data_IF_851212091449
#
_entry.id   IF_851212091449
#
_cell.length_a   1.000
_cell.length_b   1.000
_cell.length_c   1.000
_cell.angle_alpha   90.00
_cell.angle_beta   90.00
_cell.angle_gamma   90.00
#
_symmetry.space_group_name_H-M   'P 1'
#
loop_
_entity.id
_entity.type
_entity.pdbx_description
1 polymer ?
#
# COMPACT_ATOMS: atom_id res chain seq x y z
N UNK A 1 -21.23 22.63 9.12
CA UNK A 1 -22.18 21.37 8.66
C UNK A 1 -23.07 21.98 7.30
N UNK A 2 -22.38 21.85 6.50
CA UNK A 2 -23.39 21.85 5.16
C UNK A 2 -23.33 20.74 3.92
N UNK A 3 -24.78 20.51 4.34
CA UNK A 3 -25.51 19.41 3.62
C UNK A 3 -25.69 19.99 1.83
N UNK A 4 -24.93 19.17 1.40
CA UNK A 4 -25.43 19.08 -0.30
C UNK A 4 -26.91 18.80 -0.68
N UNK A 5 -27.39 19.87 -0.80
CA UNK A 5 -29.07 19.20 -1.38
C UNK A 5 -28.84 19.86 -2.59
N UNK A 6 -29.10 19.22 -3.20
CA UNK A 6 -29.29 19.19 -4.90
C UNK A 6 -30.21 20.03 -5.14
N UNK A 7 -30.57 20.63 -6.20
CA UNK A 7 -31.25 21.88 -6.69
C UNK A 7 -33.36 21.56 -6.77
N UNK A 8 -33.48 20.10 -6.27
CA UNK A 8 -34.62 19.89 -7.02
C UNK A 8 -35.21 19.19 -5.58
N UNK A 9 -34.85 19.27 -4.45
CA UNK A 9 -35.51 19.01 -2.78
C UNK A 9 -36.07 17.66 -2.87
N UNK A 10 -35.92 16.73 -3.67
CA UNK A 10 -36.32 15.24 -3.50
C UNK A 10 -35.21 14.55 -2.88
N UNK A 11 -34.90 14.24 -1.71
CA UNK A 11 -33.77 13.10 -0.74
C UNK A 11 -33.27 12.22 -1.95
N UNK A 12 -32.78 11.88 -2.46
CA UNK A 12 -31.76 10.36 -3.05
C UNK A 12 -31.52 9.36 -2.33
N UNK A 13 -31.90 9.68 -0.62
CA UNK A 13 -31.38 8.65 0.37
C UNK A 13 -32.10 7.35 0.18
N UNK A 14 -33.08 7.50 -0.36
CA UNK A 14 -34.13 6.22 -0.41
C UNK A 14 -33.33 5.11 -1.14
N UNK A 15 -32.48 5.48 -2.41
CA UNK A 15 -32.27 4.73 -3.37
C UNK A 15 -30.83 4.20 -3.08
N UNK A 16 -30.11 4.96 -2.09
CA UNK A 16 -28.53 4.00 -1.49
C UNK A 16 -28.72 3.54 -0.97
N UNK A 17 -30.05 3.56 0.39
CA UNK A 17 -30.12 2.48 1.08
C UNK A 17 -31.00 1.43 0.48
N UNK A 18 -31.59 1.30 -0.56
CA UNK A 18 -32.03 0.06 -0.83
C UNK A 18 -31.33 -0.31 -1.73
N UNK A 19 -29.90 -0.20 -2.41
CA UNK A 19 -28.74 -0.74 -2.98
C UNK A 19 -28.33 -1.67 -1.21
N UNK A 20 -28.07 -0.92 -0.63
CA UNK A 20 -26.57 -1.72 0.44
C UNK A 20 -27.76 -3.05 1.24
N UNK A 21 -29.27 -2.80 1.27
CA UNK A 21 -29.49 -3.80 1.83
C UNK A 21 -29.85 -4.98 1.13
N UNK A 22 -29.75 -4.71 -0.57
CA UNK A 22 -29.56 -6.18 -1.67
C UNK A 22 -28.11 -6.60 -1.27
N UNK A 23 -26.93 -6.23 -1.17
CA UNK A 23 -25.76 -6.60 -1.50
C UNK A 23 -25.79 -7.25 0.30
N UNK A 24 -26.07 -6.87 0.83
CA UNK A 24 -25.73 -7.55 2.31
C UNK A 24 -26.56 -8.71 2.05
N UNK A 25 -27.82 -8.83 1.55
CA UNK A 25 -28.51 -10.36 1.50
C UNK A 25 -27.85 -11.13 0.52
N UNK A 26 -27.47 -11.01 -0.44
CA UNK A 26 -26.63 -11.95 -1.47
C UNK A 26 -24.91 -12.50 -0.85
N UNK A 27 -24.46 -11.50 0.13
CA UNK A 27 -23.42 -12.01 0.73
C UNK A 27 -23.93 -13.10 2.02
N UNK A 28 -24.79 -12.78 2.53
CA UNK A 28 -25.38 -13.97 3.47
C UNK A 28 -25.70 -15.12 2.98
N UNK A 29 -26.13 -15.00 1.72
CA UNK A 29 -27.03 -16.27 1.04
C UNK A 29 -25.81 -17.30 0.73
N UNK A 30 -24.43 -17.05 0.33
CA UNK A 30 -23.66 -17.52 -0.45
C UNK A 30 -22.94 -18.29 1.29
N UNK A 31 -22.73 -17.46 2.39
CA UNK A 31 -21.64 -17.77 3.41
C UNK A 31 -23.16 -19.02 3.80
N UNK A 32 -23.99 -18.88 3.80
CA UNK A 32 -24.88 -19.94 4.33
C UNK A 32 -24.94 -21.17 2.83
N UNK A 33 -24.45 -21.15 2.02
CA UNK A 33 -24.79 -22.29 1.27
C UNK A 33 -23.49 -23.26 1.35
N UNK A 34 -22.40 -22.50 1.38
CA UNK A 34 -21.26 -23.30 1.20
C UNK A 34 -20.14 -24.31 2.88
N UNK A 35 -21.30 -24.03 3.49
CA UNK A 35 -21.30 -24.64 4.92
C UNK A 35 -21.70 -26.34 5.03
N UNK A 36 -22.22 -26.87 3.98
CA UNK A 36 -23.33 -27.96 4.48
C UNK A 36 -21.70 -29.44 3.56
N UNK A 37 -20.72 -29.00 3.22
CA UNK A 37 -20.24 -30.71 2.73
C UNK A 37 -19.06 -30.63 4.11
N UNK A 38 -19.85 -31.52 4.80
CA UNK A 38 -18.45 -32.84 5.47
C UNK A 38 -19.68 -33.60 6.52
N UNK A 39 -19.23 -34.50 5.51
CA UNK A 39 -19.64 -36.06 6.49
C UNK A 39 -19.19 -37.40 5.79
N UNK A 40 -18.35 -38.27 6.03
CA UNK A 40 -18.28 -39.28 5.94
C UNK A 40 -16.99 -40.23 5.51
N UNK A 41 -15.81 -40.09 6.75
CA UNK A 41 -15.11 -41.20 6.98
C UNK A 41 -13.98 -42.09 5.86
N UNK A 42 -13.40 -42.55 6.39
CA UNK A 42 -11.84 -42.94 5.59
C UNK A 42 -12.03 -44.44 5.83
N UNK A 43 -11.11 -44.97 4.20
CA UNK A 43 -10.66 -45.98 3.53
C UNK A 43 -9.25 -45.95 3.12
N UNK A 44 -8.09 -46.87 3.90
CA UNK A 44 -6.69 -46.52 3.24
C UNK A 44 -6.28 -47.23 2.02
N UNK A 45 -5.22 -47.27 1.74
CA UNK A 45 -4.07 -48.03 0.82
C UNK A 45 -3.87 -48.03 -0.72
N UNK A 46 -2.98 -47.58 -1.38
CA UNK A 46 -2.26 -47.85 -2.25
C UNK A 46 -1.39 -46.82 -3.21
N UNK A 47 -0.18 -47.72 -2.72
CA UNK A 47 1.32 -46.53 -3.68
C UNK A 47 1.93 -48.08 -4.71
N UNK A 48 2.36 -47.88 -5.70
CA UNK A 48 2.64 -46.37 -6.33
C UNK A 48 2.64 -46.45 -7.89
N UNK A 49 2.55 -45.06 -8.59
CA UNK A 49 2.91 -44.93 -9.64
C UNK A 49 4.01 -43.74 -9.97
N UNK A 50 5.30 -43.18 -10.28
CA UNK A 50 5.93 -42.57 -10.54
C UNK A 50 4.97 -41.86 -12.12
N UNK A 51 4.77 -40.13 -11.95
CA UNK A 51 4.46 -39.23 -12.55
C UNK A 51 5.30 -38.36 -12.22
N UNK A 52 6.17 -37.77 -12.83
CA UNK A 52 6.88 -36.79 -12.76
C UNK A 52 5.99 -35.39 -12.76
N UNK A 53 6.23 -35.00 -11.40
CA UNK A 53 5.54 -33.55 -11.28
C UNK A 53 6.73 -32.71 -11.36
N UNK A 54 6.26 -31.59 -12.39
CA UNK A 54 7.01 -30.32 -12.53
C UNK A 54 7.31 -29.77 -11.43
N UNK A 55 8.46 -29.21 -10.76
CA UNK A 55 8.99 -28.47 -9.58
C UNK A 55 8.20 -27.29 -9.76
N UNK A 56 7.36 -26.75 -9.42
CA UNK A 56 7.02 -25.54 -9.45
C UNK A 56 8.37 -24.80 -9.67
N UNK A 57 9.02 -23.64 -10.79
CA UNK A 57 9.73 -23.09 -11.28
C UNK A 57 9.52 -21.76 -10.33
N UNK A 58 11.13 -21.69 -9.74
CA UNK A 58 10.98 -20.37 -9.02
C UNK A 58 11.19 -19.41 -10.24
N UNK A 59 9.87 -18.18 -10.37
CA UNK A 59 9.77 -17.52 -11.21
C UNK A 59 10.36 -16.49 -10.82
N UNK A 60 11.70 -16.60 -10.92
CA UNK A 60 12.66 -15.27 -11.07
C UNK A 60 12.99 -15.46 -12.50
N UNK A 61 12.11 -13.82 -12.62
CA UNK A 61 12.20 -13.35 -14.10
C UNK A 61 10.91 -12.33 -14.15
N UNK A 62 11.70 -10.89 -13.97
CA UNK A 62 10.82 -9.55 -14.13
C UNK A 62 11.88 -8.36 -14.26
N UNK A 63 12.58 -8.09 -14.95
CA UNK A 63 13.40 -7.97 -14.77
C UNK A 63 13.99 -6.57 -14.42
N UNK A 64 14.58 -6.55 -13.51
CA UNK A 64 15.57 -5.61 -12.91
C UNK A 64 16.70 -5.62 -12.86
N UNK A 65 17.73 -4.53 -13.17
CA UNK A 65 19.30 -4.35 -13.30
C UNK A 65 19.94 -5.47 -12.81
N UNK A 66 20.87 -5.71 -13.17
CA UNK A 66 22.04 -6.67 -13.05
C UNK A 66 23.06 -5.80 -11.39
N UNK A 67 22.33 -6.07 -10.71
CA UNK A 67 22.66 -5.73 -9.10
C UNK A 67 22.43 -7.04 -8.64
N UNK A 68 22.91 -8.02 -7.51
CA UNK A 68 23.22 -8.64 -6.33
C UNK A 68 21.47 -8.55 -5.49
N UNK A 69 20.47 -8.82 -5.75
CA UNK A 69 19.07 -8.43 -5.00
C UNK A 69 19.90 -8.58 -3.72
N UNK A 70 20.43 -7.12 -2.74
CA UNK A 70 20.82 -6.50 -1.87
C UNK A 70 19.82 -7.16 -0.39
N UNK A 71 20.00 -6.61 0.57
CA UNK A 71 19.04 -7.46 1.88
C UNK A 71 17.77 -6.92 1.30
N UNK A 72 16.68 -7.96 1.79
CA UNK A 72 15.70 -8.12 1.61
C UNK A 72 15.05 -6.65 2.40
N UNK A 73 14.10 -5.99 1.65
CA UNK A 73 13.21 -5.16 2.63
C UNK A 73 12.98 -4.79 3.94
N UNK A 74 13.11 -3.70 4.95
CA UNK A 74 12.55 -4.03 6.33
C UNK A 74 11.69 -2.61 6.62
N UNK A 75 11.33 -2.37 5.61
CA UNK A 75 10.39 -0.48 5.35
C UNK A 75 11.34 0.24 6.41
N UNK A 76 12.58 0.03 7.11
CA UNK A 76 13.15 1.08 7.72
C UNK A 76 14.31 1.67 7.62
N UNK A 77 14.79 1.74 6.43
CA UNK A 77 15.93 2.00 6.03
C UNK A 77 16.55 3.46 6.56
N UNK A 78 14.89 4.51 6.13
CA UNK A 78 15.08 5.51 6.93
C UNK A 78 15.20 6.07 8.35
N UNK A 79 14.99 5.06 9.10
CA UNK A 79 15.09 4.91 10.51
C UNK A 79 13.88 5.04 10.96
N UNK A 80 13.01 5.07 12.54
CA UNK A 80 11.85 5.06 12.87
C UNK A 80 11.17 5.75 13.18
N UNK A 81 11.78 7.45 12.48
CA UNK A 81 10.76 8.43 12.25
C UNK A 81 10.02 8.16 11.84
N UNK A 82 9.14 9.63 11.15
CA UNK A 82 7.80 9.99 9.96
C UNK A 82 8.24 11.28 9.37
N UNK A 83 9.55 11.92 9.24
CA UNK A 83 9.94 13.06 9.18
C UNK A 83 10.64 13.22 7.53
N UNK A 84 10.93 14.49 7.11
CA UNK A 84 11.63 14.44 6.12
C UNK A 84 12.56 14.09 6.30
N UNK A 85 13.80 14.24 7.64
CA UNK A 85 15.14 13.36 7.40
C UNK A 85 15.07 11.68 7.28
N UNK A 86 14.20 11.65 7.62
CA UNK A 86 13.89 9.64 7.97
C UNK A 86 13.96 9.82 5.88
N UNK A 87 13.07 10.16 5.05
CA UNK A 87 12.83 9.99 3.80
C UNK A 87 13.63 10.12 3.25
N UNK A 88 14.73 11.60 3.34
CA UNK A 88 15.93 11.76 2.50
C UNK A 88 17.25 10.77 2.99
N UNK A 89 17.03 10.33 4.25
CA UNK A 89 18.02 9.30 4.43
C UNK A 89 18.02 7.96 3.82
N UNK A 90 16.98 7.47 3.76
CA UNK A 90 16.29 6.12 3.02
C UNK A 90 16.61 6.41 1.51
N UNK A 91 16.37 7.69 1.10
CA UNK A 91 16.33 8.04 -0.50
C UNK A 91 18.28 8.00 -0.98
N UNK A 92 18.64 8.26 0.44
CA UNK A 92 20.41 8.49 0.29
C UNK A 92 20.84 7.62 0.13
N UNK A 93 20.38 6.66 1.05
CA UNK A 93 21.59 5.43 1.01
C UNK A 93 20.36 3.86 0.56
N UNK A 94 19.41 4.34 -0.25
CA UNK A 94 18.99 2.72 -1.17
C UNK A 94 19.47 2.55 -2.30
N UNK A 95 19.98 1.63 -2.56
CA UNK A 95 20.72 1.10 -3.52
C UNK A 95 20.25 1.38 -5.01
N UNK A 96 20.81 0.98 -6.04
CA UNK A 96 19.71 0.99 -7.10
C UNK A 96 19.69 -0.47 -7.77
N UNK A 97 18.26 -0.59 -6.62
CA UNK A 97 17.69 -2.48 -6.61
C UNK A 97 16.55 -2.08 -6.44
N UNK A 98 15.43 -3.22 -6.70
CA UNK A 98 13.99 -3.08 -6.41
C UNK A 98 13.82 -3.31 -5.01
N UNK A 99 14.64 -3.47 -3.91
CA UNK A 99 14.56 -3.52 -2.14
C UNK A 99 14.76 -2.31 -2.23
N UNK A 100 16.17 -1.64 -2.68
CA UNK A 100 16.35 0.14 -2.50
C UNK A 100 14.87 1.09 -2.90
N UNK A 101 14.10 0.96 -3.74
CA UNK A 101 12.62 1.33 -4.29
C UNK A 101 11.89 1.32 -3.29
N UNK A 102 11.65 0.05 -2.94
CA UNK A 102 11.01 -0.33 -1.81
C UNK A 102 10.86 0.39 -0.42
N UNK A 103 12.67 0.48 0.23
CA UNK A 103 12.66 0.90 1.24
C UNK A 103 12.66 2.53 1.42
N UNK A 104 12.58 3.16 -0.14
CA UNK A 104 12.11 4.69 -0.04
C UNK A 104 10.77 4.91 -0.60
N UNK A 105 10.42 4.03 -1.12
CA UNK A 105 8.83 3.92 -0.85
C UNK A 105 8.01 3.56 0.16
N UNK A 106 8.32 3.55 0.97
CA UNK A 106 7.99 2.69 2.69
C UNK A 106 7.93 3.73 3.47
N UNK A 107 9.58 4.57 3.18
CA UNK A 107 9.82 5.86 3.80
C UNK A 107 9.16 6.69 3.70
N UNK A 108 8.55 7.00 2.68
CA UNK A 108 8.02 8.15 1.63
C UNK A 108 6.28 7.79 2.08
N UNK A 109 5.87 6.54 2.17
CA UNK A 109 4.35 6.57 2.48
C UNK A 109 4.93 6.60 4.25
N UNK A 110 5.32 6.14 5.04
CA UNK A 110 5.27 6.18 6.06
C UNK A 110 5.15 8.02 6.48
N UNK A 111 5.93 8.92 5.78
CA UNK A 111 6.01 10.39 6.30
C UNK A 111 4.45 11.28 5.82
N UNK A 112 3.96 10.63 4.37
CA UNK A 112 3.09 11.53 3.89
C UNK A 112 1.70 10.41 4.38
N UNK A 113 1.43 9.46 5.00
CA UNK A 113 0.31 8.52 5.67
C UNK A 113 0.40 9.03 7.46
N UNK A 114 0.12 9.87 7.52
CA UNK A 114 0.16 10.21 8.96
C UNK A 114 -0.79 11.26 9.06
N UNK A 115 -1.31 11.40 10.23
CA UNK A 115 -2.47 12.97 10.86
C UNK A 115 -1.89 13.21 12.19
N UNK A 116 -1.56 14.31 12.69
CA UNK A 116 -1.27 15.24 11.90
C UNK A 116 -0.17 15.35 10.57
N UNK A 117 -0.74 15.95 9.45
CA UNK A 117 -0.23 15.69 8.38
C UNK A 117 1.58 16.70 8.36
N UNK A 118 2.05 16.18 7.97
CA UNK A 118 3.93 16.77 8.19
C UNK A 118 3.56 18.26 7.23
N UNK A 119 4.37 19.31 8.14
CA UNK A 119 4.82 20.39 7.64
C UNK A 119 4.36 20.58 5.76
N UNK A 120 4.05 21.78 5.50
CA UNK A 120 4.33 22.18 4.03
C UNK A 120 5.66 22.23 4.14
N UNK A 121 6.69 22.68 5.00
CA UNK A 121 8.30 23.21 4.33
C UNK A 121 8.63 21.63 4.23
N UNK A 122 8.33 20.38 5.62
CA UNK A 122 9.11 19.62 5.09
C UNK A 122 8.06 18.92 3.90
N UNK A 123 7.21 18.69 3.70
CA UNK A 123 6.90 18.30 2.26
C UNK A 123 7.94 18.89 0.90
N UNK A 124 7.83 20.28 1.27
CA UNK A 124 8.93 21.02 0.30
C UNK A 124 10.45 20.51 -0.51
N UNK A 125 10.61 20.18 0.94
CA UNK A 125 11.78 19.89 1.07
C UNK A 125 11.77 17.84 0.48
N UNK A 126 11.07 17.26 1.08
CA UNK A 126 11.04 15.88 0.38
C UNK A 126 10.29 16.10 -1.04
N UNK A 127 9.64 17.28 -1.38
CA UNK A 127 9.29 17.04 -2.86
C UNK A 127 10.21 17.59 -3.62
N UNK A 128 11.38 18.08 -2.98
CA UNK A 128 12.39 18.69 -4.31
C UNK A 128 13.46 17.95 -4.46
N UNK A 129 13.44 16.97 -3.45
CA UNK A 129 14.53 15.49 -3.26
C UNK A 129 14.07 14.45 -4.04
N UNK A 130 12.72 13.68 -4.02
CA UNK A 130 12.03 12.74 -4.04
C UNK A 130 11.56 12.97 -5.64
N UNK A 131 10.94 14.24 -5.93
CA UNK A 131 10.35 14.51 -7.41
C UNK A 131 11.30 13.63 -8.48
N UNK A 132 10.48 12.75 -9.37
CA UNK A 132 11.37 12.43 -10.71
C UNK A 132 11.08 13.86 -11.69
N UNK A 133 11.70 13.66 -12.66
CA UNK A 133 11.66 14.81 -13.69
C UNK A 133 10.54 14.45 -14.63
N UNK A 134 9.92 13.31 -14.66
CA UNK A 134 8.77 12.83 -15.17
C UNK A 134 7.57 13.44 -14.63
N UNK A 135 7.29 13.75 -13.79
CA UNK A 135 6.47 13.54 -12.65
C UNK A 135 5.60 15.07 -12.86
N UNK A 136 4.25 14.72 -12.79
CA UNK A 136 3.18 15.70 -12.84
C UNK A 136 3.68 16.66 -11.68
N UNK A 137 3.49 18.34 -12.30
CA UNK A 137 3.53 19.01 -10.96
C UNK A 137 2.54 19.00 -10.01
N UNK A 138 1.22 18.62 -10.63
CA UNK A 138 -0.46 18.52 -9.44
C UNK A 138 0.31 17.24 -8.21
N UNK A 139 1.55 16.94 -8.95
CA UNK A 139 1.33 15.20 -7.36
C UNK A 139 2.17 16.05 -6.53
N UNK A 140 2.61 16.94 -6.36
CA UNK A 140 3.61 17.49 -5.28
C UNK A 140 2.99 18.44 -4.87
N UNK A 141 1.90 19.32 -5.14
CA UNK A 141 1.39 20.04 -4.37
C UNK A 141 0.98 19.68 -2.92
N UNK A 142 1.45 20.90 -2.07
CA UNK A 142 1.52 20.29 -0.70
C UNK A 142 0.23 19.93 -0.51
N UNK A 143 -0.39 19.34 0.83
CA UNK A 143 -1.70 18.94 1.24
C UNK A 143 -1.31 19.38 2.37
N UNK A 144 -2.69 20.27 3.20
CA UNK A 144 -2.46 20.65 4.53
C UNK A 144 -4.15 20.17 4.79
N UNK A 145 -4.11 20.43 6.53
CA UNK A 145 -5.76 20.14 7.10
C UNK A 145 -6.57 21.14 6.22
N UNK A 146 -6.42 22.13 6.00
CA UNK A 146 -7.43 23.46 4.83
C UNK A 146 -7.11 22.75 3.59
N UNK A 147 -6.50 22.22 2.57
CA UNK A 147 -7.10 21.99 2.00
C UNK A 147 -7.41 20.28 1.01
N UNK A 148 -7.05 19.49 2.50
CA UNK A 148 -8.17 18.17 2.14
C UNK A 148 -8.68 17.96 3.11
N UNK A 149 -9.22 18.70 4.47
CA UNK A 149 -9.54 18.36 5.44
C UNK A 149 -8.75 17.54 6.86
N UNK A 150 -9.78 17.36 7.66
CA UNK A 150 -8.82 16.41 8.80
C UNK A 150 -9.56 14.35 8.42
N UNK A 151 -9.58 14.08 7.52
CA UNK A 151 -10.05 12.64 7.24
C UNK A 151 -9.24 11.98 6.01
N UNK A 152 -7.66 11.98 6.31
CA UNK A 152 -6.80 11.59 4.96
C UNK A 152 -7.16 10.29 4.99
N UNK A 153 -7.68 9.05 5.94
CA UNK A 153 -8.28 7.84 5.83
C UNK A 153 -9.59 7.78 5.08
N UNK A 154 -9.93 8.83 4.69
CA UNK A 154 -10.89 8.53 3.88
C UNK A 154 -12.78 7.96 4.52
N UNK A 155 -12.40 7.91 6.17
CA UNK A 155 -13.59 7.65 6.75
C UNK A 155 -12.84 5.93 7.19
N UNK A 156 -11.73 5.18 7.12
CA UNK A 156 -10.82 4.16 7.41
C UNK A 156 -10.75 4.29 9.30
N UNK A 157 -10.82 5.31 9.62
CA UNK A 157 -10.66 6.15 11.14
C UNK A 157 -11.26 7.10 10.99
N UNK A 158 -12.10 7.27 12.04
CA UNK A 158 -12.82 8.76 12.52
C UNK A 158 -11.88 9.66 11.80
N UNK A 159 -12.80 10.44 11.91
CA UNK A 159 -11.95 12.55 11.25
C UNK A 159 -11.48 12.59 12.06
N UNK A 160 -10.09 12.96 12.37
CA UNK A 160 -9.00 14.02 13.43
C UNK A 160 -8.66 13.42 13.93
N UNK A 161 -8.86 11.69 13.56
CA UNK A 161 -7.83 10.88 14.42
C UNK A 161 -6.58 11.02 14.73
N UNK A 162 -5.31 11.03 15.12
CA UNK A 162 -4.01 11.18 15.03
C UNK A 162 -3.74 9.49 14.55
N UNK A 163 -2.99 9.88 14.00
CA UNK A 163 -2.24 8.02 13.47
C UNK A 163 -0.88 8.13 13.11
N UNK A 164 -0.12 7.46 12.72
CA UNK A 164 0.52 6.59 11.77
C UNK A 164 1.07 5.65 11.08
N UNK A 165 1.66 5.13 9.94
CA UNK A 165 1.42 3.87 9.52
C UNK A 165 2.84 2.59 9.88
N UNK A 166 2.77 1.51 9.85
CA UNK A 166 3.96 0.72 10.44
C UNK A 166 3.75 -0.30 9.37
N UNK A 167 5.05 -0.66 8.88
CA UNK A 167 5.42 -1.78 7.64
C UNK A 167 5.38 -3.15 8.99
N UNK A 168 4.97 -3.09 9.83
CA UNK A 168 5.33 -4.09 10.92
C UNK A 168 4.14 -5.15 10.33
N UNK A 169 4.56 -6.43 9.71
CA UNK A 169 3.84 -7.47 9.40
C UNK A 169 3.17 -6.81 7.68
N UNK A 170 3.72 -5.77 7.30
CA UNK A 170 3.28 -5.39 6.01
C UNK A 170 3.70 -5.87 4.97
N UNK A 171 2.59 -5.70 3.50
CA UNK A 171 3.39 -6.10 2.31
C UNK A 171 4.02 -5.31 1.18
N UNK A 172 4.75 -5.57 0.83
CA UNK A 172 5.22 -4.87 -0.49
C UNK A 172 4.65 -5.74 -2.16
N UNK A 173 5.21 -5.31 -3.21
CA UNK A 173 5.35 -5.86 -4.56
C UNK A 173 5.85 -5.08 -5.47
N UNK A 174 7.13 -5.07 -6.58
CA UNK A 174 7.98 -4.87 -7.54
C UNK A 174 7.31 -4.99 -8.56
N UNK A 175 6.62 -4.42 -9.58
CA UNK A 175 6.04 -4.69 -10.77
C UNK A 175 7.21 -3.97 -11.69
N UNK A 176 7.61 -4.01 -13.11
CA UNK A 176 7.90 -3.30 -14.27
C UNK A 176 6.71 -2.58 -14.45
N UNK A 177 7.36 -1.02 -14.58
CA UNK A 177 6.32 -0.17 -15.00
C UNK A 177 6.20 0.38 -16.83
N UNK A 178 7.38 -0.32 -17.28
CA UNK A 178 8.07 -0.24 -18.43
C UNK A 178 8.96 1.31 -18.70
N UNK A 179 9.05 1.78 -19.23
CA UNK A 179 10.18 2.93 -19.57
C UNK A 179 11.38 3.06 -18.97
N UNK A 180 11.53 2.09 -17.93
CA UNK A 180 12.89 1.74 -16.54
C UNK A 180 12.10 2.75 -15.29
N UNK A 181 10.65 2.26 -15.48
CA UNK A 181 10.14 3.14 -13.89
C UNK A 181 9.68 1.46 -13.26
N UNK A 182 10.15 1.32 -11.81
CA UNK A 182 8.97 0.72 -11.35
C UNK A 182 7.59 0.77 -10.64
N UNK A 183 6.97 -0.33 -10.79
CA UNK A 183 5.52 0.05 -9.78
C UNK A 183 6.10 -0.34 -8.62
N UNK A 184 5.97 0.12 -7.54
CA UNK A 184 6.16 -0.13 -5.87
C UNK A 184 4.45 0.05 -5.76
N UNK A 185 4.00 -1.51 -4.84
CA UNK A 185 2.70 -1.91 -4.09
C UNK A 185 3.24 -1.86 -2.58
N UNK A 186 2.67 -1.45 -1.94
CA UNK A 186 2.48 -1.93 -0.16
C UNK A 186 1.31 -1.72 0.18
N UNK A 187 1.27 -2.76 1.78
CA UNK A 187 0.51 -2.47 2.65
C UNK A 187 1.09 -2.37 3.76
N UNK A 188 0.53 -1.48 4.80
CA UNK A 188 1.05 -1.07 6.23
C UNK A 188 -0.14 -0.91 7.46
N UNK A 189 0.16 -1.57 8.46
CA UNK A 189 -0.64 -1.14 9.12
C UNK A 189 -1.01 0.05 10.04
N UNK A 190 -1.98 0.95 10.63
CA UNK A 190 -2.54 2.11 10.78
C UNK A 190 -1.70 1.77 12.32
N UNK A 191 -0.86 2.68 13.03
CA UNK A 191 -0.67 3.13 14.54
C UNK A 191 -1.46 3.97 15.37
N UNK A 192 -2.32 3.88 15.91
CA UNK A 192 -3.42 4.34 16.61
C UNK A 192 -3.43 4.31 18.22
N UNK A 193 -2.97 5.76 19.00
CA UNK A 193 -2.65 5.72 20.30
C UNK A 193 -1.37 5.07 20.81
N UNK A 194 -0.87 4.98 19.64
CA UNK A 194 0.96 3.65 19.91
C UNK A 194 0.79 2.45 19.64
N UNK A 195 -0.31 2.00 19.20
CA UNK A 195 -1.00 0.55 19.40
C UNK A 195 -1.26 -0.04 17.28
N UNK A 196 -0.28 -0.99 16.81
CA UNK A 196 -1.09 -1.23 15.79
C UNK A 196 -2.36 -1.88 15.76
N UNK A 197 -3.26 -1.54 14.76
CA UNK A 197 -4.33 -1.82 14.42
C UNK A 197 -4.06 -3.29 13.92
N UNK A 198 -4.80 -4.25 14.29
CA UNK A 198 -5.75 -5.76 13.96
C UNK A 198 -6.02 -6.06 12.67
N UNK A 199 -6.94 -4.55 11.97
CA UNK A 199 -8.21 -4.71 11.25
C UNK A 199 -7.83 -3.70 10.70
N UNK A 200 -7.01 -3.01 10.62
CA UNK A 200 -7.13 -1.28 9.75
C UNK A 200 -5.85 -1.28 8.68
N UNK A 201 -5.31 -1.36 7.84
CA UNK A 201 -4.08 -1.02 7.07
C UNK A 201 -4.13 0.40 6.24
N UNK A 202 -2.80 0.85 5.26
CA UNK A 202 -3.35 1.64 4.76
C UNK A 202 -2.14 0.90 3.43
N UNK A 203 -3.08 1.43 2.57
CA UNK A 203 -2.33 0.59 0.81
C UNK A 203 -2.04 2.06 0.52
N UNK A 204 -1.02 2.01 -0.42
CA UNK A 204 -0.15 2.82 -1.57
C UNK A 204 0.57 2.12 -2.29
N UNK A 205 0.31 3.11 -3.44
CA UNK A 205 1.37 2.42 -4.59
C UNK A 205 1.93 3.76 -5.58
N UNK A 206 3.10 3.62 -6.17
CA UNK A 206 4.13 4.31 -6.64
C UNK A 206 4.63 3.85 -7.68
N UNK A 207 4.87 4.67 -8.84
CA UNK A 207 5.61 4.85 -10.30
C UNK A 207 6.84 5.56 -9.46
N UNK A 208 8.20 4.58 -9.71
CA UNK A 208 9.47 4.90 -9.10
C UNK A 208 10.55 5.26 -10.35
N UNK A 209 11.37 5.99 -10.19
CA UNK A 209 12.22 5.81 -11.23
C UNK A 209 14.06 6.02 -10.75
N UNK A 210 15.02 5.35 -10.93
CA UNK A 210 15.84 5.60 -10.97
C UNK A 210 16.59 7.03 -11.66
N UNK A 211 16.72 7.67 -10.96
CA UNK A 211 17.44 9.16 -11.67
C UNK A 211 18.23 10.32 -10.48
N UNK A 212 19.67 10.43 -11.54
CA UNK A 212 20.62 11.18 -10.52
C UNK A 212 20.94 10.60 -9.27
N UNK A 213 21.36 9.34 -9.65
CA UNK A 213 22.03 8.58 -8.45
C UNK A 213 21.01 8.38 -7.30
N UNK A 214 19.42 8.56 -7.83
CA UNK A 214 18.64 7.88 -6.34
C UNK A 214 17.10 7.87 -7.22
N UNK A 215 16.96 7.09 -6.05
CA UNK A 215 14.99 6.61 -6.41
C UNK A 215 14.55 7.97 -6.49
N UNK A 216 13.47 8.01 -7.30
CA UNK A 216 12.45 9.41 -7.00
C UNK A 216 11.13 8.55 -7.64
N UNK A 217 10.26 9.50 -6.87
CA UNK A 217 8.53 9.03 -7.19
C UNK A 217 8.50 10.15 -8.54
N UNK A 218 7.65 9.42 -9.25
CA UNK A 218 6.58 9.65 -10.71
C UNK A 218 5.47 10.06 -10.18
N UNK A 219 4.68 9.41 -9.66
CA UNK A 219 3.25 9.57 -8.76
C UNK A 219 2.83 8.49 -8.03
N UNK A 220 2.09 8.83 -7.53
CA UNK A 220 0.80 7.59 -6.98
C UNK A 220 -0.21 6.61 -7.45
N UNK A 221 -0.41 5.51 -7.66
CA UNK A 221 -1.31 4.95 -7.87
C UNK A 221 -2.44 4.11 -7.40
N UNK A 222 -3.50 3.65 -7.58
CA UNK A 222 -4.69 2.81 -7.11
C UNK A 222 -4.05 1.57 -7.13
N UNK A 223 -3.89 0.44 -5.74
CA UNK A 223 -3.48 -0.71 -5.99
C UNK A 223 -4.46 -1.41 -5.72
N UNK A 224 -4.15 -2.43 -7.08
CA UNK A 224 -5.00 -3.69 -6.66
C UNK A 224 -4.57 -4.94 -5.08
N UNK A 225 -5.91 -4.12 -4.32
CA UNK A 225 -5.44 -4.82 -3.14
C UNK A 225 -5.32 -6.45 -3.24
N UNK A 226 -6.77 -6.86 -4.07
CA UNK A 226 -6.52 -8.43 -3.82
C UNK A 226 -5.33 -8.94 -4.41
N UNK A 227 -4.40 -8.38 -5.66
CA UNK A 227 -3.52 -9.16 -6.19
C UNK A 227 -2.37 -8.74 -5.25
N UNK A 228 -1.94 -7.85 -4.67
CA UNK A 228 -1.20 -7.74 -3.17
C UNK A 228 -1.33 -8.47 -2.24
N UNK A 229 -1.97 -8.71 -1.75
CA UNK A 229 -2.46 -9.64 -0.82
C UNK A 229 -2.68 -10.97 -1.46
N UNK A 230 -2.61 -11.67 -2.06
CA UNK A 230 -2.39 -12.73 -3.05
C UNK A 230 -0.77 -13.17 -3.63
N UNK A 231 -0.44 -12.28 -3.64
CA UNK A 231 1.30 -12.10 -4.39
C UNK A 231 2.17 -10.93 -3.90
N UNK A 232 2.18 -10.36 -2.82
CA UNK A 232 2.65 -9.59 -1.79
C UNK A 232 4.39 -10.15 -0.91
N UNK A 233 5.30 -9.97 -0.86
CA UNK A 233 5.85 -10.07 -0.19
C UNK A 233 5.89 -9.50 1.58
N UNK A 234 6.29 -10.53 2.73
CA UNK A 234 6.08 -9.38 4.17
C UNK A 234 7.56 -8.52 3.40
N UNK A 235 7.62 -6.86 4.49
CA UNK A 235 9.06 -7.01 4.88
C UNK A 235 9.08 -7.89 5.81
N UNK A 236 10.34 -7.49 5.80
CA UNK A 236 11.40 -8.64 6.96
C UNK A 236 11.69 -8.64 8.21
N UNK A 237 11.28 -6.87 8.93
CA UNK A 237 10.86 -6.34 9.93
C UNK A 237 9.40 -5.50 9.64
N UNK A 238 10.00 -4.01 10.52
CA UNK A 238 9.30 -2.90 10.45
C UNK A 238 9.13 -2.12 11.50
N UNK A 239 8.80 -0.81 11.10
CA UNK A 239 8.71 0.27 11.89
C UNK A 239 7.64 1.28 11.10
#
# INVERSE_FOLDING_TARGET
MSFMYSTDGRSRWPWVIGALVLAVLIAAAIVWGTSRSAGGKPTASGTPTATSTPTPTDTTDSGASDGEAGAAPTGCLGGPNYDAASVLTAQKDAPNTDFGAVEVAAAFDRFTAQYPYPSTSAQQEVSAALRSSSSPSSYWEPYTEQSVGNNPTQGTLPAGTHFTVSTVNGLWRVQDGGNGELIVDMAAGYVVNGSLSPTKGNVSGFYMKWEKGAWRIVEGHNVDQNSLAAGGTHFTAGC
#
